data_IF_459418766540
#
_entry.id   IF_459418766540
#
_cell.length_a   1.000
_cell.length_b   1.000
_cell.length_c   1.000
_cell.angle_alpha   90.00
_cell.angle_beta   90.00
_cell.angle_gamma   90.00
#
_symmetry.space_group_name_H-M   'P 1'
#
loop_
_entity.id
_entity.type
_entity.pdbx_description
1 polymer ?
#
# COMPACT_ATOMS: atom_id res chain seq x y z
N UNK A 1 -66.34 -7.48 -13.98
CA UNK A 1 -65.50 -7.27 -12.65
C UNK A 1 -63.90 -7.15 -13.57
N UNK A 2 -63.36 -5.82 -13.60
CA UNK A 2 -61.97 -5.59 -14.67
C UNK A 2 -60.99 -4.97 -13.44
N UNK A 3 -60.45 -5.79 -12.93
CA UNK A 3 -59.00 -5.86 -12.34
C UNK A 3 -57.89 -4.68 -12.93
N UNK A 4 -57.80 -3.40 -13.22
CA UNK A 4 -57.00 -2.80 -13.36
C UNK A 4 -56.07 -2.55 -12.49
N UNK A 5 -54.94 -3.65 -12.14
CA UNK A 5 -53.74 -3.25 -11.41
C UNK A 5 -52.46 -1.89 -12.26
N UNK A 6 -52.62 -1.26 -11.29
CA UNK A 6 -51.92 0.15 -11.59
C UNK A 6 -50.70 -0.16 -11.51
N UNK A 7 -49.22 -0.26 -11.85
CA UNK A 7 -48.05 0.19 -11.76
C UNK A 7 -47.29 1.39 -11.26
N UNK A 8 -47.36 1.72 -10.01
CA UNK A 8 -47.06 2.45 -9.27
C UNK A 8 -45.25 2.61 -9.65
N UNK A 9 -44.49 3.13 -10.71
CA UNK A 9 -43.20 3.74 -10.63
C UNK A 9 -42.68 4.66 -9.46
N UNK A 10 -41.89 4.28 -8.62
CA UNK A 10 -41.30 5.14 -7.80
C UNK A 10 -39.74 4.85 -7.85
N UNK A 11 -38.74 5.17 -9.26
CA UNK A 11 -37.53 4.88 -9.18
C UNK A 11 -36.89 6.06 -8.33
N UNK A 12 -36.77 5.80 -7.09
CA UNK A 12 -35.83 6.98 -6.58
C UNK A 12 -33.84 6.89 -6.93
N UNK A 13 -33.81 7.54 -7.94
CA UNK A 13 -32.93 8.15 -8.17
C UNK A 13 -32.39 9.29 -7.55
N UNK A 14 -31.48 8.70 -6.24
CA UNK A 14 -30.98 9.57 -5.28
C UNK A 14 -29.74 10.38 -5.56
N UNK A 15 -29.82 11.72 -6.39
CA UNK A 15 -28.55 12.24 -7.03
C UNK A 15 -27.31 12.07 -6.03
N UNK A 16 -26.77 11.20 -6.23
CA UNK A 16 -25.15 11.11 -5.90
C UNK A 16 -24.47 12.37 -6.47
N UNK A 17 -23.87 13.40 -5.33
CA UNK A 17 -23.97 14.70 -5.70
C UNK A 17 -22.68 14.77 -6.49
N UNK A 18 -22.75 15.92 -7.96
CA UNK A 18 -21.65 15.27 -8.81
C UNK A 18 -20.58 16.02 -8.13
N UNK A 19 -20.32 16.76 -6.67
CA UNK A 19 -18.78 16.61 -6.25
C UNK A 19 -18.30 15.61 -5.34
N UNK A 20 -19.45 14.81 -4.92
CA UNK A 20 -18.98 13.35 -4.60
C UNK A 20 -17.92 12.59 -5.68
N UNK A 21 -18.63 12.24 -7.23
CA UNK A 21 -17.94 11.99 -7.99
C UNK A 21 -17.01 12.36 -8.66
N UNK A 22 -16.91 13.85 -8.53
CA UNK A 22 -15.25 14.26 -8.85
C UNK A 22 -14.17 14.44 -7.81
N UNK A 23 -14.79 13.98 -6.35
CA UNK A 23 -13.40 14.19 -5.19
C UNK A 23 -13.00 12.09 -5.68
N UNK A 24 -14.00 11.32 -5.95
CA UNK A 24 -13.64 10.06 -6.38
C UNK A 24 -12.81 9.62 -7.45
N UNK A 25 -12.91 10.72 -8.49
CA UNK A 25 -12.09 10.74 -9.42
C UNK A 25 -10.71 11.18 -9.08
N UNK A 26 -10.61 12.25 -8.87
CA UNK A 26 -9.02 12.86 -8.60
C UNK A 26 -8.79 12.16 -7.37
N UNK A 27 -9.55 11.58 -6.59
CA UNK A 27 -8.63 10.30 -5.04
C UNK A 27 -7.96 8.96 -6.29
N UNK A 28 -8.90 8.60 -7.12
CA UNK A 28 -8.58 7.49 -8.02
C UNK A 28 -7.45 7.35 -8.64
N UNK A 29 -7.59 8.75 -9.76
CA UNK A 29 -6.40 9.06 -10.46
C UNK A 29 -5.14 9.70 -10.00
N UNK A 30 -5.11 10.50 -8.79
CA UNK A 30 -4.24 11.21 -8.31
C UNK A 30 -3.27 10.38 -7.58
N UNK A 31 -4.24 9.67 -6.23
CA UNK A 31 -3.10 8.87 -5.52
C UNK A 31 -1.85 8.00 -5.85
N UNK A 32 -2.61 7.48 -7.00
CA UNK A 32 -0.99 6.46 -6.80
C UNK A 32 0.28 7.75 -7.89
N UNK A 33 0.16 8.60 -8.66
CA UNK A 33 1.18 9.78 -9.05
C UNK A 33 1.44 10.31 -7.95
N UNK A 34 0.63 10.89 -6.89
CA UNK A 34 0.86 11.30 -5.75
C UNK A 34 2.19 10.69 -4.47
N UNK A 35 1.43 9.42 -4.35
CA UNK A 35 2.47 8.48 -3.82
C UNK A 35 3.86 8.10 -4.54
N UNK A 36 3.69 7.67 -5.33
CA UNK A 36 4.84 7.20 -6.37
C UNK A 36 5.85 8.24 -7.24
N UNK A 37 5.40 9.94 -7.27
CA UNK A 37 6.14 10.57 -8.04
C UNK A 37 6.02 11.89 -6.82
N UNK A 38 5.20 12.37 -5.84
CA UNK A 38 5.04 13.20 -5.02
C UNK A 38 5.83 13.21 -4.26
N UNK A 39 5.44 12.36 -3.30
CA UNK A 39 6.27 11.79 -1.93
C UNK A 39 7.48 11.13 -2.15
N UNK A 40 7.65 10.43 -2.65
CA UNK A 40 9.33 9.61 -2.99
C UNK A 40 9.95 10.57 -3.44
N UNK A 41 9.46 11.35 -4.47
CA UNK A 41 10.43 12.73 -5.27
C UNK A 41 10.68 13.72 -3.87
N UNK A 42 10.23 13.68 -3.01
CA UNK A 42 10.24 14.47 -1.90
C UNK A 42 11.58 14.09 -0.78
N UNK A 43 10.97 12.59 -0.50
CA UNK A 43 12.48 12.12 -0.09
C UNK A 43 13.57 11.84 -0.78
N UNK A 44 13.30 12.04 -2.37
CA UNK A 44 14.75 12.11 -2.58
C UNK A 44 14.90 13.57 -2.66
N UNK A 45 14.63 14.37 -2.47
CA UNK A 45 14.69 15.97 -2.53
C UNK A 45 15.20 16.55 -1.26
N UNK A 46 14.54 15.82 0.18
CA UNK A 46 15.27 15.74 1.22
C UNK A 46 16.53 15.28 1.71
N UNK A 47 16.68 13.79 0.77
CA UNK A 47 17.46 13.11 1.25
C UNK A 47 18.49 13.90 0.83
N UNK A 48 19.07 14.36 -0.95
CA UNK A 48 19.97 15.17 -1.66
C UNK A 48 20.28 16.38 -1.16
N UNK A 49 19.53 17.05 -0.65
CA UNK A 49 19.30 18.11 0.52
C UNK A 49 19.95 18.23 1.27
N UNK A 50 21.05 17.27 2.26
CA UNK A 50 20.79 17.44 3.01
C UNK A 50 19.58 17.40 4.58
N UNK A 51 18.34 17.58 4.42
CA UNK A 51 17.55 17.65 5.24
C UNK A 51 17.78 16.48 6.44
N UNK A 52 16.93 17.20 7.41
CA UNK A 52 17.22 15.71 9.15
C UNK A 52 16.38 15.20 8.49
N UNK A 53 16.85 13.39 9.19
CA UNK A 53 16.30 12.19 8.43
C UNK A 53 14.92 12.08 8.87
N UNK A 54 14.47 13.31 10.28
CA UNK A 54 13.05 13.67 10.72
C UNK A 54 12.02 13.87 9.75
N UNK A 55 12.42 14.62 8.78
CA UNK A 55 11.57 14.57 7.56
C UNK A 55 11.11 13.46 7.01
N UNK A 56 11.57 12.37 6.63
CA UNK A 56 11.29 11.52 6.10
C UNK A 56 10.20 10.82 7.03
N UNK A 57 10.00 10.97 8.49
CA UNK A 57 9.35 10.54 9.60
C UNK A 57 8.22 11.62 8.57
N UNK A 58 7.50 12.47 8.36
CA UNK A 58 7.07 13.31 8.00
C UNK A 58 6.20 12.96 6.74
N UNK A 59 7.10 13.02 5.91
CA UNK A 59 6.65 12.03 4.84
C UNK A 59 5.97 10.93 4.79
N UNK A 60 6.36 10.24 5.67
CA UNK A 60 6.00 8.85 6.10
C UNK A 60 4.57 8.68 6.25
N UNK A 61 4.59 9.81 7.65
CA UNK A 61 3.38 10.20 8.40
C UNK A 61 2.14 10.67 6.94
N UNK A 62 2.40 11.60 6.15
CA UNK A 62 1.79 11.76 5.16
C UNK A 62 1.39 11.16 3.94
N UNK A 63 2.22 9.91 3.62
CA UNK A 63 1.82 8.80 3.18
C UNK A 63 0.86 8.38 3.55
N UNK A 64 0.71 7.84 4.99
CA UNK A 64 0.08 6.93 5.60
C UNK A 64 -1.43 8.00 5.81
N UNK A 65 -1.23 8.96 6.15
CA UNK A 65 -2.68 9.75 6.41
C UNK A 65 -3.39 9.73 4.64
N UNK A 66 -2.73 10.12 4.04
CA UNK A 66 -3.21 10.01 2.92
C UNK A 66 -3.73 8.81 2.01
N UNK A 67 -3.19 7.62 2.70
CA UNK A 67 -4.29 6.38 2.46
C UNK A 67 -5.28 6.29 3.42
N UNK A 68 -5.27 6.56 4.52
CA UNK A 68 -6.35 6.69 5.30
C UNK A 68 -7.46 7.40 5.01
N UNK A 69 -7.34 9.17 4.29
CA UNK A 69 -8.13 9.56 3.63
C UNK A 69 -8.74 9.65 2.26
N UNK A 70 -8.11 9.00 1.42
CA UNK A 70 -8.63 8.20 0.15
C UNK A 70 -9.75 6.92 0.58
N UNK A 71 -9.12 6.05 1.15
CA UNK A 71 -10.14 4.82 1.32
C UNK A 71 -11.66 5.47 2.25
N UNK A 72 -11.26 6.88 2.76
CA UNK A 72 -13.16 7.72 3.08
C UNK A 72 -13.23 7.55 2.02
N UNK A 73 -12.94 7.79 0.84
CA UNK A 73 -13.75 8.67 -0.33
C UNK A 73 -13.94 7.68 -1.23
N UNK A 74 -13.05 6.82 -1.11
CA UNK A 74 -13.56 5.40 -2.60
C UNK A 74 -13.45 4.28 -1.38
N UNK A 75 -13.98 3.66 -0.18
CA UNK A 75 -14.27 2.54 -0.07
C UNK A 75 -14.07 1.08 -0.63
N UNK A 76 -13.27 0.65 -0.98
CA UNK A 76 -13.34 -0.84 -1.66
C UNK A 76 -14.15 -1.72 -1.70
N UNK A 77 -14.48 -1.80 -0.72
CA UNK A 77 -16.25 -2.57 0.23
C UNK A 77 -16.33 -2.32 1.66
N UNK A 78 -17.71 -1.91 1.50
CA UNK A 78 -18.41 -1.44 2.82
C UNK A 78 -18.94 -2.49 3.60
N UNK A 79 -18.57 -3.86 3.06
CA UNK A 79 -18.89 -4.89 4.31
C UNK A 79 -17.72 -5.34 4.72
N UNK A 80 -16.98 -4.50 4.28
CA UNK A 80 -15.66 -4.88 5.29
C UNK A 80 -15.65 -3.98 6.21
N UNK A 81 -16.07 -2.78 6.28
CA UNK A 81 -15.78 -1.98 7.22
C UNK A 81 -17.12 -2.03 8.92
N UNK A 82 -17.46 -3.26 8.54
CA UNK A 82 -18.66 -3.91 9.38
C UNK A 82 -17.80 -4.93 10.63
N UNK A 83 -17.71 -5.09 11.81
CA UNK A 83 -17.00 -5.37 12.54
C UNK A 83 -17.62 -6.53 12.40
N UNK A 84 -17.20 -7.96 12.44
CA UNK A 84 -17.33 -9.32 12.30
C UNK A 84 -17.18 -10.05 13.56
N UNK A 85 -17.24 -9.46 15.11
CA UNK A 85 -16.57 -10.24 16.05
C UNK A 85 -15.22 -10.82 16.40
N UNK A 86 -14.42 -11.03 15.24
CA UNK A 86 -12.97 -10.90 15.28
C UNK A 86 -12.03 -9.97 15.35
N UNK A 87 -12.42 -9.07 16.39
CA UNK A 87 -11.54 -7.90 16.23
C UNK A 87 -10.18 -8.32 17.12
N UNK A 88 -10.14 -9.02 18.18
CA UNK A 88 -8.63 -9.16 19.00
C UNK A 88 -7.94 -10.23 18.02
N UNK A 89 -8.06 -11.05 17.03
CA UNK A 89 -7.31 -11.63 16.59
C UNK A 89 -6.91 -10.67 15.82
N UNK A 90 -7.93 -9.51 14.96
CA UNK A 90 -7.41 -9.02 13.80
C UNK A 90 -6.17 -7.60 14.39
N UNK A 91 -6.54 -7.29 15.78
CA UNK A 91 -5.45 -5.84 16.55
C UNK A 91 -4.30 -7.50 16.60
N UNK A 92 -4.06 -8.46 16.86
CA UNK A 92 -3.07 -9.35 16.59
C UNK A 92 -2.47 -9.10 15.77
N UNK A 93 -3.00 -10.05 15.01
CA UNK A 93 -2.37 -10.13 13.29
C UNK A 93 -1.66 -8.42 12.89
N UNK A 94 -2.16 -7.25 13.07
CA UNK A 94 -1.80 -6.19 12.70
C UNK A 94 -0.90 -5.76 13.04
N UNK A 95 -0.60 -5.82 14.62
CA UNK A 95 0.72 -5.47 15.51
C UNK A 95 1.85 -6.29 15.63
N UNK A 96 1.43 -7.61 15.41
CA UNK A 96 2.56 -8.39 14.93
C UNK A 96 2.96 -7.99 13.65
N UNK A 97 2.09 -8.22 12.63
CA UNK A 97 2.80 -7.95 11.12
C UNK A 97 3.44 -6.41 10.94
N UNK A 98 2.63 -5.41 11.74
CA UNK A 98 2.77 -4.08 11.63
C UNK A 98 5.14 -4.15 12.45
N UNK A 99 4.72 -4.78 13.30
CA UNK A 99 6.32 -4.58 14.33
C UNK A 99 7.05 -5.62 13.44
N UNK A 100 6.34 -6.87 12.87
CA UNK A 100 7.69 -7.25 11.96
C UNK A 100 8.33 -6.47 10.39
N UNK A 101 6.96 -6.00 9.94
CA UNK A 101 7.57 -4.54 9.05
C UNK A 101 8.09 -3.63 9.29
N UNK A 102 7.78 -2.85 10.43
CA UNK A 102 8.72 -2.04 10.80
C UNK A 102 10.72 -2.55 11.35
N UNK A 103 9.90 -4.08 12.07
CA UNK A 103 11.84 -4.32 12.24
C UNK A 103 12.61 -4.66 11.07
N UNK A 104 11.74 -5.36 10.11
CA UNK A 104 12.56 -5.54 9.28
C UNK A 104 13.04 -4.72 8.09
N UNK A 105 12.45 -3.15 8.20
CA UNK A 105 12.85 -2.18 7.61
C UNK A 105 14.07 -1.77 8.59
N UNK A 106 13.80 -1.36 9.50
CA UNK A 106 15.35 -1.35 10.53
C UNK A 106 16.26 -2.35 10.76
N UNK A 107 16.15 -3.58 10.51
CA UNK A 107 16.82 -4.56 10.37
C UNK A 107 17.94 -4.15 9.21
N UNK A 108 17.28 -3.26 7.98
CA UNK A 108 18.32 -2.59 6.71
C UNK A 108 19.66 -2.04 7.28
N UNK A 109 19.47 -0.57 7.86
CA UNK A 109 20.90 -0.17 8.47
C UNK A 109 21.53 -0.65 9.23
N UNK A 110 21.02 -1.56 10.36
CA UNK A 110 21.56 -2.25 11.35
C UNK A 110 22.41 -3.47 10.90
N UNK A 111 21.84 -3.81 9.77
CA UNK A 111 22.72 -5.04 8.81
C UNK A 111 23.92 -4.49 8.32
N UNK A 112 23.71 -3.05 7.72
CA UNK A 112 24.61 -2.05 6.53
C UNK A 112 25.63 -1.88 7.41
N UNK A 113 25.31 -1.69 8.91
CA UNK A 113 26.61 -1.01 9.96
C UNK A 113 27.22 -2.19 10.39
N UNK A 114 26.88 -3.86 10.63
CA UNK A 114 27.88 -4.76 10.79
C UNK A 114 28.44 -5.51 9.77
N UNK A 115 28.09 -5.14 8.59
CA UNK A 115 28.15 -6.47 7.79
C UNK A 115 29.44 -5.74 6.42
N UNK A 116 30.41 -6.09 6.54
CA UNK A 116 31.67 -5.53 6.47
C UNK A 116 31.58 -5.62 4.08
N UNK A 117 30.60 -4.77 4.24
CA UNK A 117 30.15 -4.48 2.88
C UNK A 117 31.58 -4.45 1.83
N UNK A 118 32.29 -5.02 0.61
CA UNK A 118 33.14 -4.25 0.29
C UNK A 118 32.75 -2.71 -0.72
N UNK A 119 33.52 -1.99 -1.10
CA UNK A 119 32.78 -0.72 -1.53
C UNK A 119 32.94 -0.86 -3.21
N UNK A 120 31.82 -1.91 -3.43
CA UNK A 120 30.82 -2.15 -4.79
C UNK A 120 29.91 -0.93 -4.91
N UNK A 121 29.58 -0.06 -3.78
CA UNK A 121 28.66 0.98 -3.83
C UNK A 121 29.09 2.07 -4.87
N UNK A 122 28.88 2.64 -5.93
CA UNK A 122 29.62 4.05 -6.73
C UNK A 122 28.74 4.88 -6.20
N UNK A 123 29.66 5.52 -4.87
CA UNK A 123 29.66 6.62 -4.25
C UNK A 123 29.71 7.71 -5.23
N UNK A 124 30.50 8.03 -6.24
CA UNK A 124 31.00 8.97 -7.09
C UNK A 124 30.22 9.54 -8.52
N UNK A 125 28.72 8.25 -8.09
CA UNK A 125 27.94 8.41 -9.58
C UNK A 125 27.33 9.73 -9.02
N UNK A 126 26.41 10.24 -9.43
CA UNK A 126 25.05 11.12 -8.99
C UNK A 126 23.87 10.49 -8.95
N UNK A 127 23.10 11.31 -7.41
CA UNK A 127 22.64 11.03 -6.75
C UNK A 127 21.37 9.58 -7.28
N UNK A 128 20.91 10.69 -8.34
CA UNK A 128 19.70 9.95 -9.37
C UNK A 128 20.31 9.13 -9.59
N UNK A 129 21.59 8.50 -10.38
CA UNK A 129 21.89 7.24 -10.62
C UNK A 129 22.09 6.50 -9.94
N UNK A 130 22.54 6.56 -8.78
CA UNK A 130 22.51 6.03 -7.05
C UNK A 130 21.21 5.81 -6.90
N UNK A 131 19.88 5.98 -7.12
CA UNK A 131 18.85 5.89 -6.26
C UNK A 131 18.19 4.53 -7.57
N UNK A 132 18.42 4.78 -8.56
CA UNK A 132 18.05 4.20 -9.92
C UNK A 132 18.81 2.47 -9.84
N UNK A 133 20.10 2.58 -9.55
CA UNK A 133 20.60 1.25 -8.67
C UNK A 133 20.17 0.96 -7.76
N UNK A 134 20.13 1.63 -6.86
CA UNK A 134 19.19 1.24 -5.22
C UNK A 134 17.80 0.77 -5.21
N UNK A 135 17.10 0.87 -6.52
CA UNK A 135 15.87 0.30 -6.83
C UNK A 135 15.95 -0.87 -7.64
N UNK A 136 17.13 -1.06 -8.71
CA UNK A 136 17.24 -2.06 -9.51
C UNK A 136 17.51 -3.24 -8.47
N UNK A 137 18.39 -2.90 -7.37
CA UNK A 137 19.72 -3.55 -6.78
C UNK A 137 18.45 -4.50 -5.44
N UNK A 138 17.37 -3.30 -5.61
CA UNK A 138 16.18 -3.83 -4.11
C UNK A 138 15.21 -5.09 -4.80
N UNK A 139 14.70 -4.60 -6.06
CA UNK A 139 13.78 -5.62 -7.04
C UNK A 139 14.47 -6.74 -7.64
N UNK A 140 15.28 -6.57 -7.72
CA UNK A 140 16.20 -8.18 -7.87
C UNK A 140 16.32 -8.63 -6.90
N UNK A 141 16.78 -8.36 -5.90
CA UNK A 141 17.25 -9.02 -4.53
C UNK A 141 15.60 -9.46 -3.92
N UNK A 142 14.66 -8.59 -4.05
CA UNK A 142 12.99 -9.01 -3.96
C UNK A 142 12.59 -10.16 -4.40
N UNK A 143 13.10 -10.18 -5.98
CA UNK A 143 12.70 -11.41 -6.85
C UNK A 143 13.15 -12.85 -6.57
N UNK A 144 14.40 -12.37 -6.44
CA UNK A 144 15.35 -13.58 -5.99
C UNK A 144 15.36 -14.34 -5.09
N UNK A 145 14.78 -13.58 -3.96
CA UNK A 145 14.49 -14.15 -2.85
C UNK A 145 12.56 -14.72 -2.46
N UNK A 146 12.02 -14.42 -3.86
CA UNK A 146 10.63 -14.62 -3.34
C UNK A 146 10.70 -15.89 -4.81
N UNK A 147 11.57 -16.23 -5.79
CA UNK A 147 11.54 -17.52 -6.81
C UNK A 147 12.54 -18.31 -5.62
N UNK A 148 13.60 -17.99 -4.62
CA UNK A 148 14.10 -19.17 -3.99
C UNK A 148 13.10 -19.26 -3.22
N UNK A 149 12.38 -18.55 -2.75
CA UNK A 149 10.85 -19.04 -1.35
C UNK A 149 9.78 -19.78 -2.11
N UNK A 150 9.71 -20.18 -3.49
CA UNK A 150 8.97 -21.26 -4.17
C UNK A 150 9.87 -22.30 -4.15
N UNK A 151 11.10 -22.24 -4.42
CA UNK A 151 11.87 -23.51 -4.73
C UNK A 151 12.53 -24.38 -3.32
N UNK A 152 12.62 -23.47 -2.06
CA UNK A 152 13.47 -24.28 -0.93
C UNK A 152 12.43 -23.93 -0.14
N UNK A 153 12.07 -25.73 0.49
CA UNK A 153 11.48 -25.81 1.47
C UNK A 153 11.18 -24.91 2.52
N UNK A 154 12.33 -24.92 2.99
CA UNK A 154 12.51 -24.26 4.20
C UNK A 154 11.84 -22.49 4.07
N UNK A 155 12.15 -21.61 3.10
CA UNK A 155 12.35 -20.27 2.78
C UNK A 155 10.16 -20.77 3.06
N UNK A 156 9.62 -21.29 1.84
CA UNK A 156 8.16 -22.09 1.61
C UNK A 156 7.85 -21.95 2.72
N UNK A 157 8.25 -22.26 4.18
CA UNK A 157 7.60 -22.69 5.31
C UNK A 157 6.85 -20.94 5.81
N UNK A 158 7.96 -19.79 5.40
CA UNK A 158 7.82 -19.14 6.12
C UNK A 158 6.94 -18.17 4.65
N UNK A 159 7.18 -18.47 3.69
CA UNK A 159 6.87 -17.53 2.65
C UNK A 159 4.77 -18.51 2.01
N UNK A 160 4.75 -19.31 2.49
CA UNK A 160 3.63 -20.12 2.67
C UNK A 160 2.33 -19.80 3.68
N UNK A 161 2.89 -18.18 4.73
CA UNK A 161 1.75 -17.52 5.52
C UNK A 161 1.79 -16.44 4.30
N UNK A 162 2.58 -15.78 3.75
CA UNK A 162 1.81 -14.77 2.69
C UNK A 162 1.03 -15.23 1.85
N UNK A 163 1.06 -16.35 1.26
CA UNK A 163 -0.04 -17.26 0.63
C UNK A 163 -1.27 -17.68 1.08
N UNK A 164 -1.38 -17.98 2.44
CA UNK A 164 -1.94 -18.31 2.79
C UNK A 164 -3.35 -17.47 3.46
N UNK A 165 -2.97 -16.29 3.25
CA UNK A 165 -3.59 -15.16 3.13
C UNK A 165 -4.78 -14.92 2.51
N UNK A 166 -6.25 -15.33 3.00
CA UNK A 166 -7.37 -15.23 1.78
C UNK A 166 -8.28 -14.22 2.18
N UNK A 167 -7.72 -13.15 3.22
CA UNK A 167 -8.00 -11.89 3.76
C UNK A 167 -7.44 -10.99 4.02
N UNK A 168 -6.66 -9.93 3.68
CA UNK A 168 -5.91 -8.96 4.36
C UNK A 168 -6.65 -8.25 5.44
N UNK A 169 -6.85 -8.96 6.53
CA UNK A 169 -6.80 -8.44 8.09
C UNK A 169 -6.10 -7.36 8.40
N UNK A 170 -6.56 -5.86 8.03
CA UNK A 170 -6.14 -4.92 8.49
C UNK A 170 -7.05 -4.05 9.71
N UNK A 171 -6.62 -3.62 10.85
CA UNK A 171 -7.19 -2.90 11.71
C UNK A 171 -8.54 -1.50 11.53
N UNK A 172 -8.24 -1.62 10.20
CA UNK A 172 -9.44 -0.83 9.24
C UNK A 172 -9.39 -0.94 7.65
N UNK A 173 -8.60 -2.05 7.13
CA UNK A 173 -8.21 -2.32 5.81
C UNK A 173 -7.23 -1.10 5.22
N UNK A 174 -6.59 -0.99 5.56
CA UNK A 174 -5.37 0.30 5.36
C UNK A 174 -3.90 -0.01 4.63
N UNK A 175 -4.01 -1.16 4.53
CA UNK A 175 -2.81 -2.12 3.49
C UNK A 175 -3.40 -2.29 2.20
N UNK A 176 -4.29 -2.31 1.93
CA UNK A 176 -5.20 -2.09 0.36
C UNK A 176 -4.90 -1.16 -0.65
N UNK A 177 -4.10 0.10 -0.44
CA UNK A 177 -4.46 1.27 -1.05
C UNK A 177 -3.45 1.25 -2.14
N UNK A 178 -2.04 0.62 -1.83
CA UNK A 178 -1.36 0.34 -2.51
C UNK A 178 -1.41 -1.06 -4.05
N UNK A 179 -2.34 -1.96 -3.16
CA UNK A 179 -2.67 -2.97 -4.15
C UNK A 179 -3.88 -2.82 -5.06
N UNK A 180 -4.98 -2.36 -3.80
CA UNK A 180 -6.06 -2.27 -4.47
C UNK A 180 -6.35 -1.20 -5.68
N UNK A 181 -5.41 -0.17 -5.58
CA UNK A 181 -5.71 1.02 -7.22
C UNK A 181 -5.51 0.26 -7.96
N UNK A 182 -4.24 -0.47 -7.60
CA UNK A 182 -3.37 -0.65 -8.96
C UNK A 182 -4.34 -1.95 -9.97
N UNK A 183 -5.09 -2.66 -8.70
CA UNK A 183 -6.55 -3.61 -9.32
C UNK A 183 -7.20 -2.69 -9.54
N UNK A 184 -7.70 -1.82 -8.89
CA UNK A 184 -9.14 -1.08 -9.74
C UNK A 184 -9.16 -0.35 -10.96
N UNK A 185 -7.45 0.19 -11.19
CA UNK A 185 -7.00 0.37 -12.93
C UNK A 185 -7.33 -0.49 -14.09
N UNK A 186 -7.79 -2.24 -13.57
CA UNK A 186 -7.21 -2.73 -14.22
C UNK A 186 -7.88 -4.26 -14.47
N UNK A 187 -8.95 -3.76 -14.00
CA UNK A 187 -10.93 -4.81 -14.16
C UNK A 187 -11.56 -3.48 -14.44
N UNK A 188 -12.38 -3.64 -15.55
CA UNK A 188 -13.61 -3.13 -15.61
C UNK A 188 -14.69 -3.60 -14.54
N UNK A 189 -15.30 -3.21 -14.28
CA UNK A 189 -16.53 -3.70 -13.43
C UNK A 189 -17.58 -4.67 -14.78
N UNK A 190 -17.23 -5.32 -14.44
CA UNK A 190 -18.80 -6.36 -15.22
C UNK A 190 -19.71 -6.70 -14.27
#
# INVERSE_FOLDING_TARGET
MSVTATIHGMSTTSPTSTAATAAQAVARYGYVPFMLIGLNGAGIVFTAGGAQKYWLLAVLVVAITTTFLVELVIPYDTAWNRDRADSTRDRIHVAVNETLILASVAAIPLLAAIVPAPPLWPHSWPFIAQVLAAILVADLGITVVHLASHKIGVLWRFHAVHHSVTRFYGLRNCQYLWIGVFQATSVPAC
#
